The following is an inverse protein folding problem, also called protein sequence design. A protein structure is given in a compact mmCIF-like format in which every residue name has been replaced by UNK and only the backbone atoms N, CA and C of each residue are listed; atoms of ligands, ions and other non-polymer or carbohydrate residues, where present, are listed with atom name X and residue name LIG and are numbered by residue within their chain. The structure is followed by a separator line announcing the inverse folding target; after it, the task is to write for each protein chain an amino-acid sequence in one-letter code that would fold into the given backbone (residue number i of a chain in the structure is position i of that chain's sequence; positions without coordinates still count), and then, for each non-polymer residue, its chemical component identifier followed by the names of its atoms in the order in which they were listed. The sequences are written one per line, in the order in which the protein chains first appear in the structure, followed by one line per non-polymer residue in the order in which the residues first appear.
data_IF_926288714954
#
_entry.id   IF_926288714954
#
_cell.length_a   1.000
_cell.length_b   1.000
_cell.length_c   1.000
_cell.angle_alpha   90.00
_cell.angle_beta   90.00
_cell.angle_gamma   90.00
#
_symmetry.space_group_name_H-M   'P 1'
#
loop_
_entity.id
_entity.type
_entity.pdbx_description
1 polymer ?
#
# COMPACT_ATOMS: atom_id res chain seq x y z
N UNK A 1 22.18 1.89 -6.69
CA UNK A 1 21.39 2.98 -6.02
C UNK A 1 20.27 1.99 -5.62
N UNK A 2 20.46 1.99 -3.91
CA UNK A 2 19.11 1.11 -3.40
C UNK A 2 18.27 1.68 -4.17
N UNK A 3 16.68 0.16 -4.63
CA UNK A 3 16.18 0.64 -5.24
C UNK A 3 15.00 0.69 -4.04
N UNK A 4 14.50 1.85 -4.71
CA UNK A 4 13.46 2.62 -3.12
C UNK A 4 12.55 1.42 -2.24
N UNK A 5 12.56 0.31 -2.74
CA UNK A 5 11.83 -1.28 -2.09
C UNK A 5 12.80 -1.34 -1.07
N UNK A 6 14.42 -0.89 -0.96
CA UNK A 6 15.01 -1.33 -0.05
C UNK A 6 15.23 -0.21 1.21
N UNK A 7 15.01 1.11 0.75
CA UNK A 7 15.13 2.45 1.73
C UNK A 7 14.23 2.01 2.23
N UNK A 8 12.78 1.56 2.05
CA UNK A 8 11.27 1.59 3.35
C UNK A 8 11.63 0.54 4.13
N UNK A 9 12.31 -0.54 3.79
CA UNK A 9 12.67 -1.30 4.73
C UNK A 9 13.53 -0.78 5.99
N UNK A 10 14.37 0.07 6.00
CA UNK A 10 14.68 0.81 7.04
C UNK A 10 14.87 2.03 7.98
N UNK A 11 13.16 2.59 7.31
CA UNK A 11 12.65 3.20 8.27
C UNK A 11 11.98 2.90 9.28
N UNK A 12 12.70 2.11 10.30
CA UNK A 12 12.38 2.45 11.94
C UNK A 12 11.65 1.42 12.50
N UNK A 13 11.82 0.49 12.93
CA UNK A 13 11.06 0.08 14.27
C UNK A 13 9.57 0.17 14.76
N UNK A 14 8.99 -0.61 14.35
CA UNK A 14 7.83 -1.58 13.89
C UNK A 14 6.47 -0.89 13.10
N UNK A 15 7.14 -0.68 12.13
CA UNK A 15 5.70 -0.94 11.12
C UNK A 15 6.00 -1.75 10.05
N UNK A 16 4.80 -2.84 9.70
CA UNK A 16 4.91 -3.27 8.38
C UNK A 16 4.74 -3.11 7.33
N UNK A 17 5.25 -2.30 6.36
CA UNK A 17 5.21 -2.01 5.08
C UNK A 17 5.52 -2.77 3.99
N UNK A 18 4.26 -3.22 3.37
CA UNK A 18 4.33 -4.08 2.46
C UNK A 18 4.53 -3.61 0.83
N UNK A 19 5.52 -3.95 0.21
CA UNK A 19 5.79 -4.03 -1.39
C UNK A 19 5.33 -5.30 -1.80
N UNK A 20 4.47 -5.28 -3.00
CA UNK A 20 4.32 -6.19 -3.63
C UNK A 20 5.83 -6.76 -4.76
N UNK A 21 6.45 -8.05 -4.25
CA UNK A 21 6.97 -8.62 -5.28
C UNK A 21 7.02 -9.61 -4.60
N UNK A 22 6.02 -10.37 -4.04
CA UNK A 22 5.69 -12.27 -3.62
C UNK A 22 4.48 -12.44 -3.10
N UNK A 23 3.52 -12.30 -3.69
CA UNK A 23 2.21 -11.98 -3.71
C UNK A 23 1.50 -13.20 -2.54
N UNK A 24 1.95 -14.55 -2.68
CA UNK A 24 0.95 -15.76 -1.71
C UNK A 24 1.74 -15.83 -0.69
N UNK A 25 3.09 -15.61 -0.18
CA UNK A 25 2.94 -15.65 0.95
C UNK A 25 2.59 -14.39 2.19
N UNK A 26 2.56 -13.52 1.29
CA UNK A 26 1.91 -12.25 2.04
C UNK A 26 0.48 -12.44 2.66
N UNK A 27 -0.53 -13.03 1.50
CA UNK A 27 -1.74 -12.73 2.12
C UNK A 27 -2.19 -13.97 3.02
N UNK A 28 -1.19 -15.34 3.00
CA UNK A 28 -1.26 -16.00 4.18
C UNK A 28 -0.83 -15.42 5.18
N UNK A 29 0.16 -14.35 5.53
CA UNK A 29 0.87 -13.94 6.85
C UNK A 29 -0.22 -13.16 6.82
N UNK A 30 -0.80 -12.28 6.30
CA UNK A 30 -1.97 -11.46 6.94
C UNK A 30 -3.04 -11.81 7.68
N UNK A 31 -3.74 -13.16 6.86
CA UNK A 31 -4.41 -13.85 7.62
C UNK A 31 -3.85 -14.53 9.13
N UNK A 32 -3.17 -14.54 9.36
CA UNK A 32 -2.16 -15.13 10.54
C UNK A 32 -2.44 -14.28 11.06
N UNK A 33 -2.11 -12.71 11.22
CA UNK A 33 -2.20 -11.83 11.46
C UNK A 33 -2.28 -10.30 10.88
N UNK A 34 -3.42 -10.36 11.03
CA UNK A 34 -3.76 -9.10 9.74
C UNK A 34 -3.99 -7.71 10.85
N UNK A 35 -3.94 -7.46 12.13
CA UNK A 35 -3.46 -6.85 12.54
C UNK A 35 -2.40 -6.15 12.89
N UNK A 36 -1.31 -6.90 12.86
CA UNK A 36 0.31 -6.73 12.32
C UNK A 36 0.87 -5.52 11.64
N UNK A 37 -0.27 -5.54 10.62
CA UNK A 37 -0.03 -4.69 9.17
C UNK A 37 -0.69 -2.92 9.58
N UNK A 38 -0.24 -2.10 9.36
CA UNK A 38 -0.86 -0.74 9.79
C UNK A 38 -0.66 0.05 8.24
N UNK A 39 -0.37 -0.54 7.19
CA UNK A 39 -0.54 0.30 6.16
C UNK A 39 0.00 -0.92 4.74
N UNK A 40 -0.96 -0.72 3.73
CA UNK A 40 -0.30 -1.47 2.54
C UNK A 40 0.17 -0.74 1.42
N UNK A 41 0.86 -0.69 0.81
CA UNK A 41 1.31 -0.21 -0.60
C UNK A 41 1.68 -0.78 -1.89
N UNK A 42 0.52 -0.70 -2.56
CA UNK A 42 0.55 -1.99 -3.78
C UNK A 42 0.63 -0.79 -5.03
N UNK A 43 0.82 -1.50 -6.05
CA UNK A 43 0.64 -0.84 -7.38
C UNK A 43 -0.25 -1.68 -7.98
N UNK A 44 -1.00 -1.23 -9.06
CA UNK A 44 -1.98 -1.79 -9.97
C UNK A 44 -2.01 -3.34 -9.99
N UNK A 45 -1.04 -4.49 -9.53
CA UNK A 45 -1.06 -5.58 -10.10
C UNK A 45 -1.43 -6.26 -8.53
N UNK A 46 -1.66 -5.32 -7.40
CA UNK A 46 -1.82 -6.14 -6.04
C UNK A 46 -3.15 -5.65 -5.67
N UNK A 47 -4.08 -5.01 -6.90
CA UNK A 47 -5.27 -4.35 -6.43
C UNK A 47 -6.32 -5.30 -6.28
N UNK A 48 -6.58 -6.21 -6.76
CA UNK A 48 -7.15 -7.85 -6.55
C UNK A 48 -6.65 -8.02 -5.33
N UNK A 49 -5.49 -8.37 -4.73
CA UNK A 49 -4.71 -8.94 -3.08
C UNK A 49 -5.68 -7.63 -2.18
N UNK A 50 -5.51 -6.27 -2.39
CA UNK A 50 -5.69 -5.16 -1.57
C UNK A 50 -6.85 -5.25 -1.68
N UNK A 51 -8.24 -6.16 -2.22
CA UNK A 51 -9.66 -6.36 -2.08
C UNK A 51 -9.68 -7.54 -1.08
N UNK A 52 -8.80 -8.24 -1.35
CA UNK A 52 -8.73 -9.14 -0.60
C UNK A 52 -8.45 -9.21 1.15
N UNK A 53 -7.20 -8.55 1.39
CA UNK A 53 -7.16 -7.90 2.13
C UNK A 53 -8.09 -7.01 3.14
N UNK A 54 -8.90 -5.98 2.34
CA UNK A 54 -9.71 -5.57 2.73
C UNK A 54 -11.23 -6.45 2.96
N UNK A 55 -11.35 -7.30 2.41
CA UNK A 55 -12.63 -7.93 3.15
C UNK A 55 -12.53 -9.04 4.68
N UNK A 56 -10.62 -9.15 4.58
CA UNK A 56 -9.87 -9.37 6.24
C UNK A 56 -10.29 -8.35 7.32
N UNK A 57 -9.99 -7.48 6.73
CA UNK A 57 -9.55 -6.15 7.26
C UNK A 57 -9.76 -5.00 6.97
N UNK A 58 -11.60 -4.59 6.82
CA UNK A 58 -12.06 -3.71 6.06
C UNK A 58 -11.76 -2.11 6.31
N UNK A 59 -10.81 -2.09 7.61
CA UNK A 59 -10.19 -0.41 7.57
C UNK A 59 -8.68 -0.49 7.50
N UNK A 60 -8.57 -1.30 6.69
CA UNK A 60 -6.45 -1.45 6.28
C UNK A 60 -6.53 -0.14 5.41
N UNK A 61 -5.76 0.54 5.87
CA UNK A 61 -5.44 1.72 4.84
C UNK A 61 -4.59 1.10 4.13
N UNK A 62 -4.83 1.12 2.74
CA UNK A 62 -3.94 0.79 1.42
C UNK A 62 -4.21 2.15 0.83
N UNK A 63 -2.52 1.92 0.39
CA UNK A 63 -2.09 3.37 -0.59
C UNK A 63 -1.96 2.55 -2.02
N UNK A 64 -2.75 2.55 -3.34
CA UNK A 64 -2.26 2.82 -4.93
C UNK A 64 -1.44 3.46 -5.38
N UNK A 65 -0.16 2.74 -5.93
CA UNK A 65 0.72 3.89 -6.39
C UNK A 65 0.44 3.17 -8.24
N UNK A 66 0.04 3.97 -9.11
CA UNK A 66 -0.42 4.34 -10.59
C UNK A 66 0.90 4.69 -11.11
N UNK A 67 1.05 4.39 -12.75
CA UNK A 67 1.67 5.28 -13.85
C UNK A 67 0.53 6.10 -14.37
N UNK A 68 1.59 7.10 -15.01
CA UNK A 68 1.08 8.64 -15.68
C UNK A 68 -0.16 8.59 -16.30
N UNK A 69 -0.04 7.48 -16.79
CA UNK A 69 -1.00 6.86 -17.95
C UNK A 69 -2.52 6.64 -17.40
N UNK A 70 -2.26 6.49 -16.49
CA UNK A 70 -3.74 5.48 -16.06
C UNK A 70 -4.99 6.28 -15.30
N UNK A 71 -5.20 7.40 -15.59
CA UNK A 71 -6.47 7.97 -14.98
C UNK A 71 -8.06 7.60 -14.53
N UNK A 72 -7.94 6.50 -15.63
CA UNK A 72 -9.04 5.38 -15.28
C UNK A 72 -9.14 4.96 -14.55
N UNK A 73 -8.03 4.23 -13.59
CA UNK A 73 -8.03 3.72 -12.57
C UNK A 73 -8.42 4.42 -11.17
N UNK A 74 -8.16 5.56 -10.93
CA UNK A 74 -7.82 6.41 -9.46
C UNK A 74 -9.73 6.31 -9.04
N UNK A 75 -10.89 6.74 -10.10
CA UNK A 75 -12.13 6.28 -9.57
C UNK A 75 -12.17 4.98 -9.55
N UNK A 76 -12.20 3.70 -10.55
CA UNK A 76 -11.94 2.87 -9.65
C UNK A 76 -11.63 2.08 -8.23
N UNK A 77 -10.37 2.62 -8.22
CA UNK A 77 -9.68 2.16 -6.67
C UNK A 77 -10.21 2.97 -5.83
N UNK A 78 -11.17 4.42 -6.02
CA UNK A 78 -11.58 4.81 -4.69
C UNK A 78 -12.54 4.07 -4.63
N UNK A 79 -13.65 3.94 -5.47
CA UNK A 79 -15.29 3.00 -5.40
C UNK A 79 -14.35 1.41 -4.97
N UNK A 80 -13.37 1.22 -4.90
CA UNK A 80 -12.59 -0.15 -4.11
C UNK A 80 -13.21 -0.10 -2.77
N UNK A 81 -12.81 1.28 -2.35
CA UNK A 81 -12.54 1.50 -0.80
C UNK A 81 -10.88 1.72 -0.34
N UNK A 82 -10.12 1.71 -1.53
CA UNK A 82 -8.64 2.73 -1.55
C UNK A 82 -8.41 3.83 -1.06
N UNK A 83 -7.85 3.98 0.05
CA UNK A 83 -7.63 4.81 0.83
C UNK A 83 -7.18 5.83 0.25
N UNK A 84 -5.56 6.16 -0.65
CA UNK A 84 -5.56 7.11 -1.41
C UNK A 84 -4.62 6.48 -2.01
N UNK A 85 -4.60 7.93 -3.36
CA UNK A 85 -3.68 7.03 -4.80
C UNK A 85 -2.76 8.02 -5.06
N UNK A 86 -1.49 7.61 -5.89
CA UNK A 86 -0.70 7.94 -5.77
C UNK A 86 -0.24 7.93 -7.96
N UNK A 87 0.14 9.00 -8.38
CA UNK A 87 0.37 8.90 -9.69
C UNK A 87 1.96 9.10 -9.36
N UNK A 88 2.79 7.91 -10.02
CA UNK A 88 4.55 8.09 -10.27
C UNK A 88 5.07 9.06 -11.44
N UNK A 89 5.93 9.99 -11.13
CA UNK A 89 6.83 9.72 -10.19
C UNK A 89 6.71 10.53 -8.57
N UNK A 90 6.59 9.54 -7.80
CA UNK A 90 6.44 9.74 -6.67
C UNK A 90 8.18 10.33 -5.84
N UNK A 91 8.52 11.44 -5.25
CA UNK A 91 9.77 11.44 -4.63
C UNK A 91 9.45 10.59 -2.80
N UNK A 92 10.47 10.33 -2.52
CA UNK A 92 10.56 9.73 -1.27
C UNK A 92 10.28 10.54 -0.01
N UNK A 93 10.79 11.95 -0.16
CA UNK A 93 9.74 12.62 0.17
C UNK A 93 8.20 13.35 0.69
N UNK A 94 7.44 12.85 -0.54
CA UNK A 94 6.27 12.73 -1.21
C UNK A 94 5.57 11.83 -0.53
N UNK A 95 6.35 10.14 -0.66
CA UNK A 95 5.40 9.20 -0.34
C UNK A 95 5.59 9.06 1.13
N UNK A 96 6.80 9.63 1.95
CA UNK A 96 6.59 9.79 3.53
C UNK A 96 5.84 10.67 3.87
N UNK A 97 5.47 11.58 3.47
CA UNK A 97 4.24 12.80 3.75
C UNK A 97 2.90 12.13 3.65
N UNK A 98 2.48 11.43 2.93
CA UNK A 98 1.20 10.34 2.31
C UNK A 98 1.89 9.25 3.60
N UNK A 99 2.72 8.53 3.65
CA UNK A 99 2.56 7.26 4.78
C UNK A 99 1.99 7.77 5.87
N UNK A 100 2.60 9.22 6.49
CA UNK A 100 2.59 9.86 7.50
C UNK A 100 0.90 9.79 7.69
N UNK A 101 0.20 10.89 6.78
CA UNK A 101 -1.02 11.84 6.69
C UNK A 101 -1.80 10.37 6.43
N UNK A 102 -1.85 9.22 5.99
CA UNK A 102 -2.68 7.95 6.01
C UNK A 102 -2.50 7.34 7.41
N UNK A 103 -1.12 7.33 8.03
CA UNK A 103 -1.61 6.56 9.55
C UNK A 103 -2.06 7.79 10.55
N UNK A 104 -2.46 9.15 10.45
CA UNK A 104 -2.71 9.88 11.60
C UNK A 104 -4.48 10.30 11.20
N UNK A 105 -4.41 9.64 10.35
CA UNK A 105 -6.37 9.48 9.57
C UNK A 105 -7.13 8.58 10.00
N UNK A 106 -6.51 7.76 10.50
CA UNK A 106 -6.95 6.13 11.32
C UNK A 106 -7.34 6.19 12.82
#
# INVERSE_FOLDING_TARGET
MPSIIETFYYLSNCFYIIFSYFLQHLFELFRVGPDEFELVITDKTGVELAKELMQIRPNMPIILCTGFSELIDEEKARNMGIHEFVTKPIGTSGMANLIRRVLDEN
#
